data_IF_203582641503
#
_entry.id   IF_203582641503
#
_cell.length_a   1.000
_cell.length_b   1.000
_cell.length_c   1.000
_cell.angle_alpha   90.00
_cell.angle_beta   90.00
_cell.angle_gamma   90.00
#
_symmetry.space_group_name_H-M   'P 1'
#
loop_
_entity.id
_entity.type
_entity.pdbx_description
1 polymer ?
#
# COMPACT_ATOMS: atom_id res chain seq x y z
N UNK A 1 8.63 -13.63 3.37
CA UNK A 1 9.06 -13.85 4.76
C UNK A 1 9.26 -12.72 5.69
N UNK A 2 9.36 -11.54 5.79
CA UNK A 2 9.01 -10.38 6.97
C UNK A 2 7.98 -9.96 7.00
N UNK A 3 6.90 -10.21 5.93
CA UNK A 3 5.47 -9.41 6.36
C UNK A 3 4.94 -11.13 6.59
N UNK A 4 5.08 -11.74 6.86
CA UNK A 4 4.08 -13.27 7.63
C UNK A 4 4.69 -13.22 9.21
N UNK A 5 5.54 -12.94 9.21
CA UNK A 5 6.16 -13.09 10.70
C UNK A 5 5.92 -11.29 11.22
N UNK A 6 5.86 -10.23 10.33
CA UNK A 6 5.68 -9.39 11.31
C UNK A 6 4.21 -9.25 11.37
N UNK A 7 2.99 -9.43 10.46
CA UNK A 7 1.76 -9.76 10.33
C UNK A 7 1.45 -11.18 11.87
N UNK A 8 2.43 -12.22 12.12
CA UNK A 8 2.20 -13.01 12.81
C UNK A 8 2.15 -12.83 14.12
N UNK A 9 3.26 -12.07 14.86
CA UNK A 9 3.39 -11.52 15.77
C UNK A 9 3.02 -10.51 16.32
N UNK A 10 2.17 -9.22 14.95
CA UNK A 10 1.66 -8.02 15.82
C UNK A 10 0.18 -8.92 15.80
N UNK A 11 -0.12 -9.79 15.01
CA UNK A 11 -1.82 -10.52 15.13
C UNK A 11 -1.22 -10.89 16.99
N UNK A 12 -0.52 -11.83 17.30
CA UNK A 12 -0.80 -12.17 18.87
C UNK A 12 -0.50 -11.06 19.64
N UNK A 13 0.14 -10.17 19.66
CA UNK A 13 -0.05 -8.83 20.25
C UNK A 13 -0.76 -7.96 20.40
N UNK A 14 -1.50 -7.95 19.57
CA UNK A 14 -2.96 -7.29 19.42
C UNK A 14 -3.97 -7.67 19.93
N UNK A 15 -4.36 -9.42 19.99
CA UNK A 15 -4.88 -10.18 21.33
C UNK A 15 -4.86 -9.73 22.47
N UNK A 16 -3.28 -10.06 22.90
CA UNK A 16 -3.39 -9.39 24.10
C UNK A 16 -3.69 -7.81 24.12
N UNK A 17 -3.15 -7.06 23.85
CA UNK A 17 -3.58 -5.35 23.36
C UNK A 17 -5.06 -5.74 24.15
N UNK A 18 -5.76 -5.89 23.15
CA UNK A 18 -6.92 -5.80 23.23
C UNK A 18 -8.21 -6.28 24.17
N UNK A 19 -7.25 -7.47 25.05
CA UNK A 19 -8.11 -8.26 25.86
C UNK A 19 -7.42 -7.14 27.53
N UNK A 20 -6.47 -6.58 27.22
CA UNK A 20 -6.06 -5.85 28.48
C UNK A 20 -6.53 -3.91 28.42
N UNK A 21 -7.36 -4.25 27.11
CA UNK A 21 -8.51 -2.69 26.93
C UNK A 21 -7.37 -1.61 26.23
N UNK A 22 -6.40 -2.12 25.51
CA UNK A 22 -5.41 -1.31 25.06
C UNK A 22 -5.54 -0.97 23.38
N UNK A 23 -4.85 0.50 22.87
CA UNK A 23 -5.16 0.59 21.35
C UNK A 23 -4.00 -0.96 20.58
N UNK A 24 -4.26 -1.53 19.32
CA UNK A 24 -3.91 -2.48 18.70
C UNK A 24 -3.20 -1.16 17.60
N UNK A 25 -2.06 -2.05 16.78
CA UNK A 25 -1.01 -1.83 15.98
C UNK A 25 -2.07 -2.14 14.36
N UNK A 26 -1.75 -1.60 13.49
CA UNK A 26 -2.26 -1.98 12.05
C UNK A 26 -1.53 -2.20 11.07
N UNK A 27 -1.38 -2.98 10.63
CA UNK A 27 -0.15 -3.24 9.05
C UNK A 27 -0.31 -2.94 8.17
N UNK A 28 0.36 -1.73 8.13
CA UNK A 28 0.60 -1.29 6.64
C UNK A 28 1.99 -1.13 5.85
N UNK A 29 2.23 -2.32 5.34
CA UNK A 29 3.10 -2.18 4.48
C UNK A 29 3.54 -1.33 3.14
N UNK A 30 4.91 -0.52 3.35
CA UNK A 30 5.46 -0.52 1.90
C UNK A 30 5.43 -1.24 0.67
N UNK A 31 4.47 -1.46 -0.27
CA UNK A 31 4.10 -2.73 -1.11
C UNK A 31 4.11 -2.62 -2.26
N UNK A 32 4.68 -3.17 -3.49
CA UNK A 32 4.30 -3.10 -4.95
C UNK A 32 4.58 -1.69 -5.25
N UNK A 33 5.58 -1.01 -5.05
CA UNK A 33 6.49 -0.13 -6.21
C UNK A 33 7.22 -0.95 -6.81
N UNK A 34 7.87 -1.67 -6.61
CA UNK A 34 9.17 -2.11 -7.40
C UNK A 34 9.27 -3.82 -6.47
N UNK A 35 10.31 -4.42 -7.42
CA UNK A 35 10.13 -5.95 -7.38
C UNK A 35 8.93 -6.67 -7.83
N UNK A 36 8.98 -7.72 -7.16
CA UNK A 36 8.45 -9.27 -6.98
C UNK A 36 6.53 -9.59 -6.82
N UNK A 37 5.85 -9.38 -8.01
CA UNK A 37 4.44 -9.05 -7.67
C UNK A 37 3.76 -9.73 -6.06
N UNK A 38 4.94 -10.97 -5.88
CA UNK A 38 4.44 -11.81 -4.70
C UNK A 38 4.12 -10.65 -3.15
N UNK A 39 4.84 -9.46 -3.68
CA UNK A 39 4.72 -8.71 -2.76
C UNK A 39 3.18 -7.84 -2.29
N UNK A 40 2.67 -7.56 -3.56
CA UNK A 40 1.06 -7.48 -3.70
C UNK A 40 0.11 -8.65 -3.33
N UNK A 41 0.26 -9.88 -3.02
CA UNK A 41 -0.28 -10.91 -2.74
C UNK A 41 -0.21 -10.89 -1.09
N UNK A 42 1.17 -10.79 -0.41
CA UNK A 42 0.99 -10.91 0.92
C UNK A 42 0.37 -9.66 1.31
N UNK A 43 0.79 -8.56 0.65
CA UNK A 43 -0.01 -7.11 0.85
C UNK A 43 -1.20 -7.35 1.23
N UNK A 44 -2.43 -8.17 0.05
CA UNK A 44 -3.71 -8.31 0.01
C UNK A 44 -3.93 -9.38 1.20
N UNK A 45 -3.37 -10.42 1.33
CA UNK A 45 -3.61 -11.36 2.77
C UNK A 45 -3.39 -11.00 3.86
N UNK A 46 -2.63 -10.01 4.02
CA UNK A 46 -2.13 -9.57 5.50
C UNK A 46 -1.88 -8.38 6.06
N UNK A 47 -2.32 -7.45 5.10
CA UNK A 47 -2.47 -5.99 5.51
C UNK A 47 -3.59 -5.69 5.31
N UNK A 48 -3.72 -4.57 6.44
CA UNK A 48 -5.01 -3.20 6.46
C UNK A 48 -5.44 -2.50 4.94
N UNK A 49 -3.76 -1.81 4.26
CA UNK A 49 -3.72 -1.08 3.61
C UNK A 49 -2.19 -1.23 3.28
N UNK A 50 -2.39 -0.79 2.01
CA UNK A 50 -0.81 -0.60 1.29
C UNK A 50 -0.08 0.68 0.82
N UNK A 51 1.20 0.92 1.18
CA UNK A 51 1.47 2.44 0.19
C UNK A 51 2.60 1.56 -0.96
N UNK A 52 2.18 2.86 -2.31
CA UNK A 52 2.32 2.92 -3.59
C UNK A 52 1.86 1.80 -4.43
N UNK A 53 1.49 0.51 -4.64
CA UNK A 53 1.11 -0.55 -5.45
C UNK A 53 0.92 -0.19 -6.82
N UNK A 54 1.90 0.61 -7.18
CA UNK A 54 2.84 0.58 -8.93
C UNK A 54 2.20 -0.54 -9.47
N UNK A 55 2.63 -1.87 -9.03
CA UNK A 55 3.05 -3.13 -9.90
C UNK A 55 1.58 -3.54 -9.85
N UNK A 56 0.43 -3.24 -9.24
CA UNK A 56 -1.20 -3.69 -9.47
C UNK A 56 -1.39 -3.72 -11.20
N UNK A 57 -0.94 -2.20 -11.92
CA UNK A 57 -0.96 -2.18 -13.22
C UNK A 57 -0.47 -3.78 -14.00
N UNK A 58 -0.03 -3.94 -13.77
CA UNK A 58 0.40 -5.56 -14.13
C UNK A 58 -0.18 -6.61 -14.14
N UNK A 59 -0.71 -6.88 -12.97
CA UNK A 59 -1.50 -8.05 -12.19
C UNK A 59 -2.96 -7.52 -12.58
N UNK A 60 -4.05 -7.76 -13.46
CA UNK A 60 -5.43 -7.35 -13.25
C UNK A 60 -6.09 -8.01 -11.92
N UNK A 61 -6.01 -9.14 -12.44
CA UNK A 61 -6.52 -9.95 -11.27
C UNK A 61 -6.56 -9.75 -9.96
N UNK A 62 -5.11 -9.00 -9.51
CA UNK A 62 -5.31 -8.93 -8.04
C UNK A 62 -5.44 -6.86 -7.39
N UNK A 63 -5.25 -6.38 -9.14
CA UNK A 63 -5.72 -5.21 -8.97
C UNK A 63 -7.69 -5.37 -8.51
N UNK A 64 -8.36 -6.29 -9.34
CA UNK A 64 -9.39 -6.57 -9.23
C UNK A 64 -10.10 -7.12 -7.64
N UNK A 65 -9.04 -7.79 -7.08
CA UNK A 65 -9.24 -7.84 -5.98
C UNK A 65 -8.97 -7.02 -4.83
N UNK A 66 -8.32 -5.83 -5.25
CA UNK A 66 -7.83 -4.55 -4.14
C UNK A 66 -9.31 -3.75 -4.44
N UNK A 67 -9.60 -3.89 -5.43
CA UNK A 67 -11.36 -3.01 -5.67
C UNK A 67 -12.35 -3.47 -4.77
N UNK A 68 -12.82 -5.15 -5.28
CA UNK A 68 -13.71 -5.87 -4.62
C UNK A 68 -13.63 -6.14 -3.19
N UNK A 69 -12.19 -5.78 -2.37
CA UNK A 69 -12.10 -5.64 -1.11
C UNK A 69 -12.26 -4.58 -0.35
N UNK A 70 -12.05 -3.86 -1.21
CA UNK A 70 -11.60 -1.84 -0.93
C UNK A 70 -10.10 -1.90 0.02
N UNK A 71 -9.66 -2.65 -0.36
CA UNK A 71 -8.22 -2.11 0.32
C UNK A 71 -7.65 -1.12 -0.69
N UNK A 72 -6.97 -0.66 1.19
CA UNK A 72 -6.50 1.32 0.69
C UNK A 72 -5.17 0.78 0.24
N UNK A 73 -4.95 1.45 -0.50
CA UNK A 73 -3.42 1.86 -1.25
C UNK A 73 -2.97 3.78 -1.71
N UNK A 74 -2.38 4.09 -0.29
CA UNK A 74 -1.67 5.02 -0.43
C UNK A 74 -0.60 5.41 -1.56
N UNK A 75 -0.73 6.53 -2.62
CA UNK A 75 0.25 6.87 -3.70
C UNK A 75 0.84 7.90 -3.36
N UNK A 76 2.21 8.22 -4.07
CA UNK A 76 2.90 8.85 -4.11
C UNK A 76 3.39 9.07 -5.00
N UNK A 77 2.93 9.89 -6.60
CA UNK A 77 2.68 10.33 -7.88
C UNK A 77 3.97 11.38 -7.84
N UNK A 78 4.50 11.98 -6.79
CA UNK A 78 5.68 12.83 -7.42
C UNK A 78 6.84 12.09 -6.77
N UNK A 79 6.70 11.36 -5.61
CA UNK A 79 7.88 10.36 -5.32
C UNK A 79 8.17 9.62 -6.58
N UNK A 80 6.99 8.73 -6.89
CA UNK A 80 7.36 7.59 -7.82
C UNK A 80 7.97 8.10 -9.00
N UNK A 81 7.69 9.67 -9.98
CA UNK A 81 8.16 10.39 -10.74
C UNK A 81 10.00 10.57 -10.51
N UNK A 82 10.31 10.43 -9.28
CA UNK A 82 11.75 10.67 -9.75
C UNK A 82 12.62 9.23 -9.53
N UNK A 83 11.61 8.38 -9.34
CA UNK A 83 12.76 7.06 -9.39
C UNK A 83 12.07 5.80 -10.09
N UNK A 84 11.35 5.52 -10.26
CA UNK A 84 10.28 4.63 -10.67
C UNK A 84 9.68 4.52 -12.17
N UNK A 85 9.18 5.83 -12.22
CA UNK A 85 7.99 5.82 -13.38
C UNK A 85 7.55 7.09 -13.76
N UNK A 86 8.06 7.59 -15.06
CA UNK A 86 7.35 8.78 -15.45
C UNK A 86 5.72 9.23 -15.04
N UNK A 87 5.68 10.78 -14.78
CA UNK A 87 4.22 11.04 -13.90
C UNK A 87 3.15 10.69 -14.67
N UNK A 88 3.42 10.68 -15.69
CA UNK A 88 2.18 10.99 -16.78
C UNK A 88 1.81 9.27 -16.86
N UNK A 89 3.01 8.53 -16.49
CA UNK A 89 2.53 6.70 -16.27
C UNK A 89 2.14 6.52 -15.29
N UNK A 90 2.20 7.24 -14.43
CA UNK A 90 1.45 6.81 -13.21
C UNK A 90 -0.19 5.96 -13.38
N UNK A 91 -0.45 4.85 -12.14
CA UNK A 91 -1.89 4.42 -12.45
C UNK A 91 -2.63 5.14 -11.93
N UNK A 92 -2.19 6.00 -11.08
CA UNK A 92 -3.43 6.56 -10.13
C UNK A 92 -4.74 7.12 -10.55
N UNK A 93 -4.41 8.03 -11.41
CA UNK A 93 -5.61 8.21 -12.69
C UNK A 93 -6.37 7.13 -12.87
N UNK A 94 -5.98 5.93 -13.35
CA UNK A 94 -6.52 5.02 -13.68
C UNK A 94 -7.33 4.04 -12.80
N UNK A 95 -6.47 3.94 -11.48
CA UNK A 95 -6.97 3.56 -10.53
C UNK A 95 -8.31 3.91 -9.88
N UNK A 96 -8.30 5.14 -9.27
CA UNK A 96 -9.15 6.19 -9.14
C UNK A 96 -10.58 6.00 -9.86
N UNK A 97 -10.42 6.68 -11.52
CA UNK A 97 -11.43 5.74 -12.57
C UNK A 97 -12.36 4.75 -12.60
N UNK A 98 -11.42 3.61 -11.82
CA UNK A 98 -11.51 2.45 -11.64
C UNK A 98 -12.59 1.42 -10.13
N UNK A 99 -12.25 3.39 -9.52
CA UNK A 99 -13.12 3.19 -7.82
C UNK A 99 -11.93 2.26 -6.96
N UNK A 100 -10.75 1.64 -6.96
CA UNK A 100 -10.48 1.46 -6.48
C UNK A 100 -10.13 2.66 -5.26
N UNK A 101 -9.87 1.90 -3.78
CA UNK A 101 -9.78 2.66 -2.53
C UNK A 101 -8.70 3.34 -2.31
N UNK A 102 -8.06 4.44 -3.16
CA UNK A 102 -7.06 5.06 -3.11
C UNK A 102 -6.89 6.66 -2.46
N UNK A 103 -5.44 6.76 -1.88
CA UNK A 103 -5.17 8.28 -1.62
C UNK A 103 -4.36 8.77 -1.92
N UNK A 104 -4.21 9.74 -1.88
CA UNK A 104 -2.84 10.80 -2.24
C UNK A 104 -1.79 11.08 -1.22
N UNK A 105 -0.43 10.32 -1.17
CA UNK A 105 0.69 10.35 0.09
C UNK A 105 1.43 11.36 -0.75
N UNK A 106 2.73 11.92 0.11
CA UNK A 106 3.87 12.54 -0.30
C UNK A 106 5.29 12.01 0.16
N UNK A 107 5.23 10.82 0.65
CA UNK A 107 5.99 10.06 0.27
C UNK A 107 7.67 10.78 1.30
N UNK A 108 8.12 11.55 0.61
CA UNK A 108 9.50 12.68 1.12
C UNK A 108 9.06 14.20 0.88
N UNK A 109 8.52 14.67 1.51
CA UNK A 109 7.89 16.10 1.27
C UNK A 109 9.03 17.01 1.10
N UNK A 110 9.98 16.73 1.54
CA UNK A 110 11.03 17.55 2.03
C UNK A 110 12.18 17.20 0.55
N UNK A 111 12.12 16.45 0.02
CA UNK A 111 13.01 15.94 -1.24
C UNK A 111 12.06 16.64 -2.35
N UNK A 112 10.80 16.47 -2.68
CA UNK A 112 9.91 16.11 -3.91
C UNK A 112 8.60 17.53 -3.84
N UNK A 113 8.42 18.01 -2.53
CA UNK A 113 7.73 19.46 -2.93
C UNK A 113 7.93 20.67 -2.65
N UNK A 114 7.90 21.51 -3.11
CA UNK A 114 8.61 23.06 -3.13
C UNK A 114 7.71 24.11 -2.38
N UNK A 115 6.53 23.84 -2.07
CA UNK A 115 5.26 24.26 -1.41
C UNK A 115 5.27 24.53 -0.08
N UNK A 116 5.61 25.52 0.78
CA UNK A 116 5.06 25.78 2.31
C UNK A 116 3.57 24.34 3.16
#
# INVERSE_FOLDING_TARGET
>A
YYQYYTYANMTVLNHFRAEQGLNTFVLRPHCGEAGPIQHLVCGFMMAENISHGLLLRKVPVLQYLYYLAQIGIAMSPLSNNSLFLNYHRNPLPEYLARGLCISLSTDDPLQFHFTK
#
